data_IF_817173483683
#
_entry.id   IF_817173483683
#
_cell.length_a   1.000
_cell.length_b   1.000
_cell.length_c   1.000
_cell.angle_alpha   90.00
_cell.angle_beta   90.00
_cell.angle_gamma   90.00
#
_symmetry.space_group_name_H-M   'P 1'
#
loop_
_entity.id
_entity.type
_entity.pdbx_description
1 polymer ?
#
# COMPACT_ATOMS: atom_id res chain seq x y z
N UNK A 1 -1.93 -10.25 -9.34
CA UNK A 1 -2.45 -11.19 -10.96
C UNK A 1 -3.54 -11.89 -10.05
N UNK A 2 -4.89 -11.42 -11.00
CA UNK A 2 -6.01 -12.00 -10.92
C UNK A 2 -6.81 -11.85 -12.19
N UNK A 3 -6.30 -12.60 -12.61
CA UNK A 3 -6.82 -12.80 -14.58
C UNK A 3 -8.59 -13.86 -14.67
N UNK A 4 -9.49 -12.76 -15.04
CA UNK A 4 -10.62 -13.15 -14.79
C UNK A 4 -10.29 -13.75 -16.47
N UNK A 5 -10.92 -14.78 -16.29
CA UNK A 5 -11.01 -15.37 -17.79
C UNK A 5 -12.42 -15.39 -18.35
N UNK A 6 -12.69 -13.88 -18.44
CA UNK A 6 -13.50 -13.88 -19.83
C UNK A 6 -14.03 -14.08 -20.97
N UNK A 7 -14.68 -15.03 -21.96
CA UNK A 7 -14.18 -15.36 -23.05
C UNK A 7 -15.16 -14.15 -23.70
N UNK A 8 -14.75 -13.49 -24.50
CA UNK A 8 -15.21 -12.13 -25.04
C UNK A 8 -14.36 -12.18 -26.41
N UNK A 9 -15.33 -12.74 -27.50
CA UNK A 9 -14.41 -13.08 -28.82
C UNK A 9 -14.65 -11.81 -29.60
N UNK A 10 -13.91 -11.44 -30.12
CA UNK A 10 -13.71 -9.81 -31.14
C UNK A 10 -13.75 -10.85 -32.72
N UNK A 11 -14.77 -9.94 -33.39
CA UNK A 11 -14.84 -10.62 -34.99
C UNK A 11 -14.23 -9.18 -35.64
N UNK A 12 -13.17 -9.86 -35.98
CA UNK A 12 -12.55 -9.15 -37.37
C UNK A 12 -13.33 -9.28 -38.24
N UNK A 13 -14.19 -8.65 -39.01
CA UNK A 13 -15.11 -8.84 -40.41
C UNK A 13 -13.61 -8.65 -41.34
N UNK A 14 -13.55 -9.78 -42.41
CA UNK A 14 -13.08 -9.30 -43.73
C UNK A 14 -13.43 -10.41 -44.12
N UNK A 15 -14.31 -9.86 -44.83
CA UNK A 15 -15.55 -10.04 -46.47
C UNK A 15 -14.77 -11.30 -46.80
N UNK A 16 -15.70 -12.88 -46.58
CA UNK A 16 -15.41 -14.32 -46.93
C UNK A 16 -14.60 -14.82 -46.29
N UNK A 17 -14.09 -15.00 -45.50
CA UNK A 17 -13.52 -15.76 -44.49
C UNK A 17 -13.89 -15.95 -43.02
N UNK A 18 -14.30 -16.69 -42.13
CA UNK A 18 -14.48 -16.91 -41.29
C UNK A 18 -13.67 -17.76 -40.27
N UNK A 19 -12.71 -17.37 -40.08
CA UNK A 19 -11.61 -18.43 -39.27
C UNK A 19 -11.33 -18.61 -38.11
N UNK A 20 -11.55 -19.52 -37.23
CA UNK A 20 -11.39 -19.40 -35.57
C UNK A 20 -10.03 -19.90 -35.29
N UNK A 21 -9.62 -19.04 -34.76
CA UNK A 21 -7.68 -18.44 -34.24
C UNK A 21 -8.39 -18.41 -33.01
N UNK A 22 -7.49 -19.56 -32.29
CA UNK A 22 -7.19 -19.68 -30.74
C UNK A 22 -5.97 -18.42 -30.25
N UNK A 23 -6.62 -17.19 -29.25
CA UNK A 23 -5.15 -15.92 -29.32
C UNK A 23 -5.53 -16.23 -27.61
N UNK A 24 -4.50 -15.96 -27.26
CA UNK A 24 -4.20 -15.51 -25.73
C UNK A 24 -4.48 -14.29 -26.04
N UNK A 25 -5.63 -13.63 -25.44
CA UNK A 25 -5.72 -12.29 -24.90
C UNK A 25 -5.23 -11.89 -23.10
N UNK A 26 -4.57 -10.78 -23.13
CA UNK A 26 -4.65 -10.71 -21.93
C UNK A 26 -4.60 -8.65 -22.13
N UNK A 27 -5.44 -8.06 -21.34
CA UNK A 27 -5.58 -6.82 -21.30
C UNK A 27 -5.23 -6.11 -19.90
N UNK A 28 -4.34 -5.20 -20.19
CA UNK A 28 -3.20 -4.68 -19.10
C UNK A 28 -4.52 -2.92 -19.12
N UNK A 29 -4.55 -2.94 -18.12
CA UNK A 29 -5.15 -0.99 -17.49
C UNK A 29 -4.27 -0.57 -16.96
N UNK A 30 -3.75 0.18 -17.22
CA UNK A 30 -2.86 1.31 -16.61
C UNK A 30 -2.85 2.82 -16.78
N UNK A 31 -2.51 3.76 -15.87
CA UNK A 31 -2.79 5.02 -16.10
C UNK A 31 -1.59 6.03 -14.91
N UNK A 32 -0.78 6.59 -15.52
CA UNK A 32 -0.09 7.62 -14.62
C UNK A 32 -1.23 8.69 -14.42
N UNK A 33 -1.41 8.94 -12.35
CA UNK A 33 -1.97 9.47 -12.36
C UNK A 33 -1.63 10.94 -11.30
N UNK A 34 -1.89 12.11 -11.33
CA UNK A 34 -1.28 13.34 -10.42
C UNK A 34 -3.27 13.31 -9.40
N UNK A 35 -2.75 13.91 -8.40
CA UNK A 35 -3.52 14.37 -7.78
C UNK A 35 -3.49 15.69 -7.43
N UNK A 36 -4.75 16.25 -7.87
CA UNK A 36 -5.28 17.69 -8.06
C UNK A 36 -6.18 18.22 -6.58
N UNK A 37 -5.51 18.90 -5.71
CA UNK A 37 -5.72 19.14 -4.39
C UNK A 37 -6.97 20.02 -4.56
N UNK A 38 -6.78 20.89 -5.59
CA UNK A 38 -8.06 22.12 -6.06
C UNK A 38 -9.60 21.33 -6.03
N UNK A 39 -8.95 20.62 -7.26
CA UNK A 39 -10.42 19.54 -7.91
C UNK A 39 -10.56 17.80 -6.90
N UNK A 40 -9.76 18.33 -5.87
CA UNK A 40 -9.41 16.74 -5.03
C UNK A 40 -10.01 15.48 -5.66
N UNK A 41 -9.38 15.50 -7.10
CA UNK A 41 -9.75 14.90 -8.17
C UNK A 41 -8.19 13.84 -8.64
N UNK A 42 -8.24 12.28 -9.60
CA UNK A 42 -7.40 12.17 -9.84
C UNK A 42 -7.04 12.55 -11.50
N UNK A 43 -6.24 13.21 -11.95
CA UNK A 43 -6.14 14.07 -13.29
C UNK A 43 -4.87 13.02 -14.12
N UNK A 44 -5.36 12.96 -15.52
CA UNK A 44 -3.92 12.15 -16.23
C UNK A 44 -3.35 12.87 -17.23
N UNK A 45 -3.61 14.44 -17.30
CA UNK A 45 -3.49 15.43 -18.18
C UNK A 45 -2.05 16.24 -17.94
N UNK A 46 -0.99 15.89 -16.48
CA UNK A 46 -0.40 15.59 -16.17
C UNK A 46 1.16 15.08 -16.61
N UNK A 47 0.72 14.08 -16.75
CA UNK A 47 1.75 12.81 -16.83
C UNK A 47 1.65 12.20 -18.42
N UNK A 48 2.77 11.97 -19.25
CA UNK A 48 2.93 10.77 -20.14
C UNK A 48 3.18 9.76 -19.81
N UNK A 49 2.32 8.28 -20.14
CA UNK A 49 2.39 7.32 -20.65
C UNK A 49 3.50 6.70 -21.18
N UNK A 50 4.45 5.42 -20.99
CA UNK A 50 5.00 4.92 -21.69
C UNK A 50 4.67 3.14 -21.50
N UNK A 51 4.22 2.49 -22.10
CA UNK A 51 3.72 0.77 -22.19
C UNK A 51 5.34 0.44 -22.38
N UNK A 52 6.19 -0.42 -22.01
CA UNK A 52 7.03 -1.25 -22.37
C UNK A 52 6.75 -2.75 -22.28
N UNK A 53 6.25 -3.52 -23.10
CA UNK A 53 5.54 -5.07 -22.89
C UNK A 53 6.48 -6.23 -22.49
N UNK A 54 7.76 -5.95 -22.98
CA UNK A 54 9.08 -6.75 -22.95
C UNK A 54 9.33 -6.45 -21.58
N UNK A 55 9.32 -5.61 -20.72
CA UNK A 55 9.74 -5.89 -19.19
C UNK A 55 8.45 -6.00 -18.11
N UNK A 56 7.21 -6.14 -19.11
CA UNK A 56 5.78 -5.33 -18.42
C UNK A 56 6.28 -4.48 -17.12
N UNK A 57 6.61 -3.17 -17.54
CA UNK A 57 6.89 -1.99 -17.46
C UNK A 57 6.25 -0.89 -17.62
N UNK A 58 5.55 0.17 -17.15
CA UNK A 58 5.00 1.60 -17.08
C UNK A 58 5.56 2.63 -16.93
N UNK A 59 6.37 3.66 -17.57
CA UNK A 59 7.06 4.51 -17.42
C UNK A 59 5.78 5.70 -17.43
N UNK A 60 6.17 6.52 -16.86
CA UNK A 60 5.35 7.73 -16.16
C UNK A 60 6.61 9.10 -15.87
N UNK A 61 6.26 9.65 -17.29
CA UNK A 61 6.75 10.95 -17.35
C UNK A 61 6.39 11.94 -16.98
N UNK A 62 6.17 13.10 -16.06
CA UNK A 62 5.52 14.31 -15.61
C UNK A 62 6.23 14.97 -15.63
N UNK A 63 6.10 16.65 -16.14
CA UNK A 63 6.97 18.07 -15.63
C UNK A 63 5.73 19.07 -15.49
N UNK A 64 6.40 19.96 -14.60
CA UNK A 64 6.10 20.70 -13.83
C UNK A 64 4.84 20.37 -12.52
N UNK A 65 5.12 18.94 -11.76
CA UNK A 65 4.18 19.31 -10.54
C UNK A 65 4.41 19.71 -9.11
N UNK A 66 4.02 20.04 -8.52
CA UNK A 66 4.59 20.57 -7.23
C UNK A 66 4.02 19.93 -5.99
N UNK A 67 3.45 18.76 -6.43
CA UNK A 67 2.94 17.67 -5.27
C UNK A 67 2.99 16.43 -6.02
N UNK A 68 4.53 15.38 -5.19
CA UNK A 68 4.46 14.58 -6.12
C UNK A 68 3.45 13.10 -4.89
N UNK A 69 2.48 13.20 -5.45
CA UNK A 69 1.50 11.78 -5.91
C UNK A 69 1.12 11.68 -6.72
N UNK A 70 1.52 10.48 -7.25
CA UNK A 70 1.79 9.58 -8.32
C UNK A 70 1.06 8.18 -8.14
N UNK A 71 -0.24 7.96 -8.65
CA UNK A 71 -0.89 6.57 -8.41
C UNK A 71 -0.74 6.09 -9.70
N UNK A 72 -0.12 4.62 -9.88
CA UNK A 72 -0.36 3.82 -10.83
C UNK A 72 -1.74 3.16 -10.91
N UNK A 73 -2.65 3.70 -11.63
CA UNK A 73 -4.23 2.31 -11.93
C UNK A 73 -4.05 1.76 -12.45
N UNK A 74 -4.27 0.49 -11.22
CA UNK A 74 -4.89 -0.40 -11.70
C UNK A 74 -6.54 -0.76 -11.63
N UNK A 75 -7.22 0.32 -11.94
CA UNK A 75 -8.49 -0.18 -11.49
C UNK A 75 -9.68 -0.61 -12.74
N UNK A 76 -9.58 -1.62 -11.52
CA UNK A 76 -10.97 -2.66 -11.81
C UNK A 76 -12.26 -1.98 -10.61
N UNK A 77 -13.46 -1.27 -11.17
CA UNK A 77 -14.35 -0.12 -10.91
C UNK A 77 -14.80 -1.97 -9.62
N UNK A 78 -14.43 -1.21 -8.62
CA UNK A 78 -15.62 -2.45 -7.37
C UNK A 78 -16.96 -2.32 -7.92
N UNK A 79 -17.48 -3.24 -7.95
CA UNK A 79 -19.06 -3.26 -7.79
C UNK A 79 -19.65 -2.21 -7.10
N UNK A 80 -20.61 -1.75 -7.60
CA UNK A 80 -21.36 -0.98 -6.63
C UNK A 80 -21.52 -1.51 -5.26
N UNK A 81 -21.52 -1.35 -3.98
CA UNK A 81 -22.44 -1.79 -3.41
C UNK A 81 -23.48 -1.17 -2.49
N UNK A 82 -24.96 -1.93 -2.85
CA UNK A 82 -25.52 -1.30 -2.65
C UNK A 82 -26.21 -1.66 -0.59
N UNK A 83 -25.56 -0.62 -0.04
CA UNK A 83 -25.62 -0.68 1.19
C UNK A 83 -27.17 -0.90 1.44
N UNK A 84 -28.17 -0.35 1.39
CA UNK A 84 -29.12 -0.84 1.88
C UNK A 84 -30.03 -2.57 1.39
N UNK A 85 -29.29 -2.51 0.63
CA UNK A 85 -29.52 -4.28 0.27
C UNK A 85 -28.97 -5.60 1.78
N UNK A 86 -27.33 -4.93 1.28
CA UNK A 86 -26.22 -5.54 2.27
C UNK A 86 -26.93 -5.88 3.78
N UNK A 87 -27.83 -4.73 4.16
CA UNK A 87 -28.02 -5.30 5.62
C UNK A 87 -29.21 -6.01 5.84
N UNK A 88 -30.01 -5.89 4.82
CA UNK A 88 -31.04 -6.71 4.44
C UNK A 88 -31.13 -8.35 4.31
N UNK A 89 -29.57 -8.67 3.88
CA UNK A 89 -29.25 -10.07 3.95
C UNK A 89 -28.74 -10.19 4.67
N UNK A 90 -28.00 -9.74 5.63
CA UNK A 90 -27.16 -9.69 6.67
C UNK A 90 -27.98 -10.83 7.58
N UNK A 91 -26.83 -11.69 8.19
CA UNK A 91 -27.75 -13.06 8.64
C UNK A 91 -26.39 -13.48 9.37
N UNK A 92 -26.35 -13.33 10.48
CA UNK A 92 -24.68 -13.69 11.58
C UNK A 92 -24.14 -15.39 11.47
N UNK A 93 -25.51 -16.38 10.85
CA UNK A 93 -25.22 -17.69 10.95
C UNK A 93 -24.49 -17.83 9.54
N UNK A 94 -24.97 -17.32 8.16
CA UNK A 94 -24.54 -17.39 7.28
C UNK A 94 -23.08 -17.10 6.64
N UNK A 95 -22.92 -15.59 7.58
CA UNK A 95 -21.75 -14.73 7.59
C UNK A 95 -21.06 -14.75 9.07
N UNK A 96 -20.75 -15.87 9.59
CA UNK A 96 -20.35 -16.30 10.71
C UNK A 96 -18.48 -16.51 10.93
N UNK A 97 -18.31 -17.20 9.38
CA UNK A 97 -16.39 -17.27 9.21
C UNK A 97 -16.15 -15.86 9.25
N UNK A 98 -16.97 -14.69 8.49
CA UNK A 98 -16.21 -13.60 7.94
C UNK A 98 -16.60 -12.81 9.48
N UNK A 99 -17.53 -12.67 10.65
CA UNK A 99 -17.77 -11.83 11.38
C UNK A 99 -16.50 -12.63 12.86
N UNK A 100 -16.19 -13.85 12.57
CA UNK A 100 -15.09 -14.68 13.15
C UNK A 100 -13.88 -14.03 12.88
N UNK A 101 -13.97 -13.81 11.69
CA UNK A 101 -12.00 -13.75 11.52
C UNK A 101 -11.94 -12.30 11.42
N UNK A 102 -13.00 -11.35 11.98
CA UNK A 102 -12.81 -10.09 12.31
C UNK A 102 -13.27 -10.07 13.59
N UNK A 103 -13.03 -10.87 14.79
CA UNK A 103 -13.45 -10.52 15.87
C UNK A 103 -12.34 -10.83 16.49
N UNK A 104 -11.69 -12.70 15.69
CA UNK A 104 -10.35 -12.63 16.15
C UNK A 104 -9.19 -11.72 15.87
N UNK A 105 -9.11 -11.37 14.49
CA UNK A 105 -8.37 -10.17 14.28
C UNK A 105 -8.69 -8.48 15.19
N UNK A 106 -9.33 -8.84 15.81
CA UNK A 106 -9.62 -7.52 16.42
C UNK A 106 -8.87 -8.06 18.07
N UNK A 107 -9.20 -9.12 18.69
CA UNK A 107 -8.68 -9.67 19.58
C UNK A 107 -7.51 -10.00 19.81
N UNK A 108 -6.55 -10.26 18.70
CA UNK A 108 -5.34 -10.32 18.58
C UNK A 108 -4.89 -8.74 18.33
N UNK A 109 -5.06 -7.58 17.94
CA UNK A 109 -4.58 -6.32 17.87
C UNK A 109 -5.34 -6.00 19.46
N UNK A 110 -6.15 -5.45 20.16
CA UNK A 110 -5.79 -5.41 21.42
C UNK A 110 -5.11 -6.18 22.33
N UNK A 111 -5.29 -7.44 22.20
CA UNK A 111 -3.54 -8.42 22.85
C UNK A 111 -2.40 -7.50 22.47
N UNK A 112 -2.25 -7.42 21.46
CA UNK A 112 -0.93 -7.09 20.89
C UNK A 112 -0.56 -5.79 21.06
N UNK A 113 -1.31 -5.05 21.44
CA UNK A 113 -1.66 -3.37 21.75
C UNK A 113 -0.94 -3.47 23.44
N UNK A 114 -1.47 -4.37 24.10
CA UNK A 114 -1.53 -4.64 25.60
C UNK A 114 -0.22 -4.91 25.55
N UNK A 115 0.56 -5.95 24.78
CA UNK A 115 1.89 -6.97 25.17
C UNK A 115 2.95 -5.71 24.86
N UNK A 116 2.79 -4.83 23.57
CA UNK A 116 3.40 -3.80 22.83
C UNK A 116 4.00 -2.63 24.04
N UNK A 117 2.28 -2.05 24.61
CA UNK A 117 2.25 -1.56 25.61
C UNK A 117 3.26 -1.55 27.00
N UNK A 118 2.84 -2.45 27.58
CA UNK A 118 3.80 -2.94 28.36
C UNK A 118 5.34 -3.32 28.22
N UNK A 119 5.51 -3.55 26.90
CA UNK A 119 7.32 -3.70 26.72
C UNK A 119 7.62 -2.40 26.82
N UNK A 120 7.12 -1.52 26.27
CA UNK A 120 7.32 -0.05 25.72
C UNK A 120 7.94 0.68 27.22
N UNK A 121 6.67 0.30 28.23
CA UNK A 121 6.87 0.14 29.79
C UNK A 121 8.08 0.05 30.20
N UNK A 122 8.10 -0.95 30.29
CA UNK A 122 9.61 -1.96 30.79
C UNK A 122 10.58 -1.12 29.97
N UNK A 123 10.53 -0.79 28.79
CA UNK A 123 11.95 -0.17 28.05
C UNK A 123 12.68 1.01 28.94
N UNK A 124 11.52 1.85 29.36
CA UNK A 124 11.64 2.98 29.91
C UNK A 124 12.65 2.93 31.01
N UNK A 125 12.69 1.74 31.92
CA UNK A 125 13.52 1.04 32.96
C UNK A 125 14.79 1.03 32.22
N UNK A 126 14.70 1.02 31.48
CA UNK A 126 16.35 0.70 30.78
C UNK A 126 16.94 1.61 30.19
N UNK A 127 15.87 3.14 30.05
CA UNK A 127 17.08 4.26 29.95
C UNK A 127 17.54 4.70 31.05
N UNK A 128 18.76 4.36 30.83
CA UNK A 128 19.81 5.07 31.72
C UNK A 128 21.53 4.90 31.16
N UNK A 129 22.12 5.66 31.74
CA UNK A 129 23.60 5.45 31.65
C UNK A 129 24.09 4.75 31.29
N UNK A 130 24.61 3.80 30.31
CA UNK A 130 25.36 2.30 30.91
C UNK A 130 26.88 2.38 30.32
N UNK A 131 27.76 2.17 31.34
CA UNK A 131 29.08 2.35 30.76
C UNK A 131 29.56 1.68 29.87
N UNK A 132 30.36 1.92 28.76
CA UNK A 132 30.55 1.01 27.93
C UNK A 132 31.88 0.10 28.06
N UNK A 133 32.12 -0.61 27.96
CA UNK A 133 33.20 -1.94 28.02
C UNK A 133 34.48 -1.30 28.15
N UNK A 134 34.97 -0.55 27.64
CA UNK A 134 36.03 0.32 27.00
C UNK A 134 36.17 1.47 28.43
N UNK A 135 35.01 1.71 29.06
CA UNK A 135 35.31 3.27 30.10
C UNK A 135 35.62 2.82 30.94
N UNK A 136 37.12 2.68 31.17
CA UNK A 136 37.84 1.95 32.70
C UNK A 136 38.24 3.23 33.53
N UNK A 137 37.73 2.69 34.74
CA UNK A 137 37.99 4.26 35.89
C UNK A 137 39.37 4.56 35.66
N UNK A 138 40.31 3.79 35.42
CA UNK A 138 41.88 4.60 35.42
C UNK A 138 42.19 6.27 34.06
N UNK A 139 40.76 5.90 33.06
CA UNK A 139 41.32 6.98 32.25
C UNK A 139 40.60 8.12 32.71
N UNK A 140 41.60 9.06 31.62
CA UNK A 140 41.69 10.32 32.26
C UNK A 140 40.57 11.62 31.25
N UNK A 141 39.63 10.50 30.86
CA UNK A 141 38.88 11.28 29.84
C UNK A 141 37.51 10.49 29.68
N UNK A 142 36.54 10.88 30.02
CA UNK A 142 35.27 10.11 30.09
C UNK A 142 34.79 10.58 29.05
N UNK A 143 33.98 9.47 27.61
CA UNK A 143 33.40 10.06 26.86
C UNK A 143 31.76 9.72 26.41
N UNK A 144 30.68 10.51 26.68
CA UNK A 144 29.08 10.58 26.38
C UNK A 144 28.81 9.84 25.76
N UNK A 145 28.48 9.18 24.61
CA UNK A 145 28.15 8.83 23.46
C UNK A 145 26.38 8.48 23.66
N UNK A 146 25.69 9.62 22.84
CA UNK A 146 24.19 9.55 22.56
C UNK A 146 23.76 8.76 21.07
N UNK A 147 23.05 7.67 21.31
CA UNK A 147 22.98 7.07 19.94
C UNK A 147 20.90 7.33 20.01
N UNK A 148 21.05 8.62 18.50
CA UNK A 148 19.48 8.60 18.85
C UNK A 148 19.43 7.99 17.75
N UNK A 149 18.33 7.29 17.69
CA UNK A 149 17.33 6.13 16.30
C UNK A 149 16.83 6.69 15.76
N UNK A 150 15.91 7.29 14.97
CA UNK A 150 14.95 8.08 14.68
C UNK A 150 15.35 8.32 13.01
N UNK A 151 14.10 7.94 12.20
CA UNK A 151 14.04 8.80 10.36
C UNK A 151 13.94 9.93 10.78
N UNK A 152 14.81 10.89 9.86
CA UNK A 152 14.92 12.23 10.62
C UNK A 152 13.65 13.17 10.98
N UNK A 153 13.29 13.67 12.34
CA UNK A 153 13.17 15.09 12.42
C UNK A 153 14.06 15.44 12.77
N UNK A 154 14.99 16.41 12.54
CA UNK A 154 16.32 17.36 13.66
C UNK A 154 15.53 18.28 14.07
N UNK A 155 14.85 17.59 15.40
CA UNK A 155 14.83 19.05 16.74
C UNK A 155 15.91 19.60 16.83
N UNK A 156 16.33 20.80 16.58
CA UNK A 156 17.29 21.52 17.02
C UNK A 156 17.36 22.28 18.15
N UNK A 157 18.73 22.14 18.33
CA UNK A 157 19.46 22.23 19.83
C UNK A 157 18.43 24.01 20.41
N UNK A 158 18.28 23.86 21.81
CA UNK A 158 18.09 25.14 22.90
C UNK A 158 18.65 24.01 23.72
#
# INVERSE_FOLDING_TARGET
MLGHTGLTYFAVQVPGFVKEIQYNLTLITGGCLTWNEAATKWETDKCEMTWRPRENKIDCQCTNITDLVFANSFFVAPNSIDFATVFLKFSPLNQAAVMGTFACLLLLYIIGVVVFARMDRRDRLKWGITALRDNWPSDSSYYLIRVLTGKGLVLGHA
#
